data_IF_937317199379
#
_entry.id   IF_937317199379
#
_cell.length_a   1.000
_cell.length_b   1.000
_cell.length_c   1.000
_cell.angle_alpha   90.00
_cell.angle_beta   90.00
_cell.angle_gamma   90.00
#
_symmetry.space_group_name_H-M   'P 1'
#
loop_
_entity.id
_entity.type
_entity.pdbx_description
1 polymer ?
#
# COMPACT_ATOMS: atom_id res chain seq x y z
N UNK A 1 -19.85 -70.33 -6.70
CA UNK A 1 -20.97 -71.55 -6.42
C UNK A 1 -22.26 -71.41 -6.77
N UNK A 2 -22.34 -73.04 -7.63
CA UNK A 2 -24.00 -72.98 -7.58
C UNK A 2 -25.11 -72.63 -6.72
N UNK A 3 -25.56 -71.95 -6.66
CA UNK A 3 -27.04 -71.73 -5.91
C UNK A 3 -27.46 -73.12 -5.47
N UNK A 4 -27.38 -73.69 -4.54
CA UNK A 4 -28.45 -74.72 -4.70
C UNK A 4 -29.80 -74.50 -4.21
N UNK A 5 -30.62 -74.07 -5.16
CA UNK A 5 -31.89 -73.55 -4.97
C UNK A 5 -32.56 -74.92 -3.93
N UNK A 6 -33.01 -74.74 -3.02
CA UNK A 6 -33.70 -75.25 -1.60
C UNK A 6 -35.13 -75.19 -1.86
N UNK A 7 -35.64 -75.96 -3.40
CA UNK A 7 -37.23 -75.97 -3.03
C UNK A 7 -37.58 -77.33 -2.60
N UNK A 8 -38.94 -76.80 -1.76
CA UNK A 8 -39.91 -77.74 -0.94
C UNK A 8 -41.34 -77.38 -1.92
N UNK A 9 -41.83 -79.01 -2.15
CA UNK A 9 -43.28 -78.73 -2.43
C UNK A 9 -44.10 -79.14 -1.77
N UNK A 10 -45.01 -78.96 -1.30
CA UNK A 10 -46.45 -79.96 -0.70
C UNK A 10 -46.34 -79.74 0.42
N UNK A 11 -45.60 -79.11 1.47
CA UNK A 11 -45.62 -79.61 2.37
C UNK A 11 -46.88 -79.23 3.39
N UNK A 12 -47.56 -78.53 3.53
CA UNK A 12 -49.10 -79.15 3.40
C UNK A 12 -50.21 -78.25 2.27
N UNK A 13 -51.36 -78.49 2.26
CA UNK A 13 -52.63 -77.85 1.66
C UNK A 13 -52.29 -76.51 1.56
N UNK A 14 -51.95 -75.73 2.84
CA UNK A 14 -52.07 -74.13 2.58
C UNK A 14 -50.12 -73.72 2.56
N UNK A 15 -49.31 -74.54 2.51
CA UNK A 15 -48.09 -74.18 1.85
C UNK A 15 -47.21 -74.82 1.44
N UNK A 16 -47.96 -74.29 -0.16
CA UNK A 16 -47.77 -75.40 -1.36
C UNK A 16 -46.19 -75.34 -1.65
N UNK A 17 -45.35 -74.30 -1.54
CA UNK A 17 -44.09 -74.02 -2.10
C UNK A 17 -43.32 -72.80 -1.02
N UNK A 18 -41.78 -73.51 -1.19
CA UNK A 18 -41.21 -72.91 -0.67
C UNK A 18 -39.84 -73.08 -1.08
N UNK A 19 -39.00 -71.96 -0.99
CA UNK A 19 -37.66 -72.28 -2.15
C UNK A 19 -36.66 -70.98 -1.02
N UNK A 20 -35.77 -71.20 -1.19
CA UNK A 20 -34.62 -70.81 -1.16
C UNK A 20 -33.80 -70.30 -2.04
N UNK A 21 -33.86 -69.15 -2.92
CA UNK A 21 -33.13 -68.92 -4.07
C UNK A 21 -32.24 -67.76 -4.22
N UNK A 22 -30.83 -68.12 -4.17
CA UNK A 22 -29.75 -67.29 -3.89
C UNK A 22 -29.74 -66.81 -2.69
N UNK A 23 -30.18 -65.06 -2.10
CA UNK A 23 -30.36 -64.40 -0.98
C UNK A 23 -31.65 -64.48 -0.64
N UNK A 24 -32.69 -64.92 -0.99
CA UNK A 24 -34.04 -64.69 -0.87
C UNK A 24 -34.61 -65.99 -0.49
N UNK A 25 -35.51 -66.07 0.72
CA UNK A 25 -36.29 -66.42 1.10
C UNK A 25 -37.61 -66.73 0.42
N UNK A 26 -38.23 -67.07 -0.55
CA UNK A 26 -39.45 -67.49 -1.05
C UNK A 26 -40.66 -68.63 -0.66
N UNK A 27 -41.55 -67.82 0.07
CA UNK A 27 -42.66 -68.73 0.92
C UNK A 27 -44.19 -68.55 -0.27
N UNK A 28 -44.39 -69.76 -0.73
CA UNK A 28 -45.89 -69.23 -1.80
C UNK A 28 -47.04 -69.25 -0.43
N UNK A 29 -47.70 -68.24 -0.61
CA UNK A 29 -48.78 -67.88 0.73
C UNK A 29 -50.62 -68.10 -0.13
N UNK A 30 -50.12 -68.92 -1.57
CA UNK A 30 -51.45 -69.25 -2.28
C UNK A 30 -52.64 -69.63 -1.84
N UNK A 31 -52.60 -70.64 -1.00
CA UNK A 31 -53.37 -71.25 -0.35
C UNK A 31 -53.83 -70.69 1.15
N UNK A 32 -53.29 -69.88 1.63
CA UNK A 32 -53.48 -69.06 2.41
C UNK A 32 -54.49 -68.49 2.49
N UNK A 33 -55.95 -68.50 3.26
CA UNK A 33 -56.54 -67.75 3.46
C UNK A 33 -56.75 -66.30 3.88
N UNK A 34 -57.36 -65.38 3.00
CA UNK A 34 -57.12 -64.55 3.44
C UNK A 34 -57.25 -63.72 4.82
N UNK A 35 -56.25 -62.59 5.18
CA UNK A 35 -55.92 -62.31 6.52
C UNK A 35 -55.41 -63.24 7.49
N UNK A 36 -55.05 -64.35 7.42
CA UNK A 36 -54.19 -64.95 7.56
C UNK A 36 -52.74 -65.27 7.26
N UNK A 37 -51.81 -65.77 7.65
CA UNK A 37 -50.33 -65.03 7.59
C UNK A 37 -49.10 -66.52 7.78
N UNK A 38 -48.05 -65.68 7.83
CA UNK A 38 -47.08 -66.80 7.80
C UNK A 38 -45.83 -65.78 9.16
N UNK A 39 -45.17 -66.83 9.80
CA UNK A 39 -44.43 -66.06 10.78
C UNK A 39 -42.69 -66.84 10.27
N UNK A 40 -42.02 -66.36 10.03
CA UNK A 40 -40.71 -67.48 9.78
C UNK A 40 -39.66 -66.42 10.89
N UNK A 41 -39.02 -67.67 11.55
CA UNK A 41 -38.34 -67.79 12.22
C UNK A 41 -36.44 -67.98 12.16
N UNK A 42 -35.84 -67.14 11.79
CA UNK A 42 -34.56 -67.60 11.41
C UNK A 42 -33.41 -67.91 11.87
N UNK A 43 -32.40 -68.70 11.70
CA UNK A 43 -31.48 -69.08 12.65
C UNK A 43 -30.56 -68.08 13.21
N UNK A 44 -30.97 -66.96 12.89
CA UNK A 44 -30.05 -66.03 14.20
C UNK A 44 -31.39 -65.34 15.30
N UNK A 45 -32.28 -66.04 15.34
CA UNK A 45 -33.60 -65.73 16.21
C UNK A 45 -34.43 -64.87 15.55
N UNK A 46 -34.24 -64.06 14.26
CA UNK A 46 -35.49 -62.98 14.10
C UNK A 46 -36.74 -63.75 13.29
N UNK A 47 -37.74 -62.67 13.86
CA UNK A 47 -38.96 -63.64 13.39
C UNK A 47 -39.75 -62.81 12.77
N UNK A 48 -39.77 -62.89 11.63
CA UNK A 48 -40.69 -61.98 10.22
C UNK A 48 -41.95 -62.59 9.87
N UNK A 49 -43.11 -61.76 9.74
CA UNK A 49 -44.29 -61.75 9.58
C UNK A 49 -44.72 -61.46 8.08
N UNK A 50 -45.80 -61.96 7.72
CA UNK A 50 -46.58 -61.33 6.88
C UNK A 50 -48.21 -62.30 6.38
N UNK A 51 -49.24 -61.29 6.41
CA UNK A 51 -50.40 -61.48 6.46
C UNK A 51 -50.67 -61.86 4.89
N UNK A 52 -51.40 -62.77 4.67
CA UNK A 52 -51.86 -62.76 3.02
C UNK A 52 -53.24 -61.66 2.85
N UNK A 53 -52.79 -61.03 1.70
CA UNK A 53 -53.47 -59.72 1.81
C UNK A 53 -54.75 -60.06 0.33
N UNK A 54 -54.32 -60.95 -0.48
CA UNK A 54 -55.52 -61.65 -1.56
C UNK A 54 -56.49 -62.72 -1.07
N UNK A 55 -57.05 -63.16 -1.94
CA UNK A 55 -57.80 -63.84 -1.54
C UNK A 55 -57.23 -65.25 -1.81
N UNK A 56 -58.08 -66.39 -1.30
CA UNK A 56 -57.12 -67.88 -1.33
C UNK A 56 -57.23 -68.12 -2.45
N UNK A 57 -56.24 -68.70 -3.07
CA UNK A 57 -56.00 -69.33 -4.53
C UNK A 57 -55.59 -68.00 -5.34
N UNK A 58 -55.44 -67.40 -4.90
CA UNK A 58 -55.24 -66.26 -5.70
C UNK A 58 -53.13 -66.09 -5.14
N UNK A 59 -52.20 -66.33 -6.26
CA UNK A 59 -51.05 -66.39 -6.08
C UNK A 59 -50.64 -65.11 -5.44
N UNK A 60 -49.45 -64.89 -4.03
CA UNK A 60 -48.85 -64.02 -3.31
C UNK A 60 -47.93 -65.12 -2.85
N UNK A 61 -46.71 -63.99 -2.74
CA UNK A 61 -44.97 -64.74 -2.23
C UNK A 61 -44.95 -63.65 -1.18
N UNK A 62 -44.43 -64.52 -0.06
CA UNK A 62 -43.84 -64.09 1.04
C UNK A 62 -41.69 -63.99 0.85
N UNK A 63 -41.74 -63.00 0.47
CA UNK A 63 -40.53 -63.30 -0.28
C UNK A 63 -39.60 -62.24 1.33
N UNK A 64 -38.37 -63.32 1.71
CA UNK A 64 -37.55 -62.57 3.04
C UNK A 64 -36.18 -62.53 1.91
N UNK A 65 -35.55 -61.35 2.39
CA UNK A 65 -33.95 -61.22 1.69
C UNK A 65 -32.83 -61.13 3.13
N UNK A 66 -32.21 -62.59 2.88
CA UNK A 66 -31.34 -63.19 3.92
C UNK A 66 -29.86 -63.28 3.72
N UNK A 67 -29.36 -61.99 2.78
CA UNK A 67 -28.46 -61.72 2.26
C UNK A 67 -27.39 -61.16 3.44
N UNK A 68 -27.69 -60.72 4.09
CA UNK A 68 -26.80 -59.44 5.20
C UNK A 68 -27.26 -60.14 6.29
N UNK A 69 -27.72 -61.23 6.26
CA UNK A 69 -27.83 -62.07 7.83
C UNK A 69 -26.56 -63.13 8.39
N UNK A 70 -26.03 -62.81 9.39
CA UNK A 70 -25.05 -63.56 9.98
C UNK A 70 -25.83 -65.75 10.03
N UNK A 71 -25.95 -65.68 9.29
CA UNK A 71 -26.70 -67.48 9.48
C UNK A 71 -25.82 -68.54 10.40
N UNK A 72 -24.78 -68.07 10.17
CA UNK A 72 -23.56 -69.42 10.54
C UNK A 72 -22.95 -69.20 12.38
N UNK A 73 -24.03 -68.71 12.95
CA UNK A 73 -24.35 -68.67 14.81
C UNK A 73 -24.21 -69.96 15.05
N UNK A 74 -24.78 -71.00 14.45
CA UNK A 74 -24.81 -72.39 14.43
C UNK A 74 -24.74 -73.10 13.18
N UNK A 75 -23.72 -73.89 13.24
CA UNK A 75 -23.35 -74.59 11.94
C UNK A 75 -24.60 -75.45 11.25
N UNK A 76 -25.35 -75.69 11.83
CA UNK A 76 -26.73 -76.05 11.24
C UNK A 76 -28.15 -75.18 11.99
N UNK A 77 -28.41 -74.44 10.88
CA UNK A 77 -29.71 -73.48 11.61
C UNK A 77 -31.12 -74.05 10.54
N UNK A 78 -32.17 -74.34 11.73
CA UNK A 78 -33.58 -74.63 11.47
C UNK A 78 -33.86 -73.34 11.00
N UNK A 79 -34.64 -72.74 9.74
CA UNK A 79 -35.82 -71.68 9.61
C UNK A 79 -36.98 -72.57 9.96
N UNK A 80 -37.21 -71.91 10.67
CA UNK A 80 -39.30 -72.43 11.28
C UNK A 80 -40.53 -71.57 10.41
N UNK A 81 -41.02 -71.78 9.93
CA UNK A 81 -42.07 -71.73 9.45
C UNK A 81 -43.58 -71.96 10.09
N UNK A 82 -44.21 -71.03 10.17
CA UNK A 82 -45.51 -71.12 11.28
C UNK A 82 -46.81 -70.73 10.84
N UNK A 83 -47.57 -71.02 10.65
CA UNK A 83 -49.40 -69.98 10.12
C UNK A 83 -49.45 -69.56 11.44
N UNK A 84 -49.85 -68.59 10.96
CA UNK A 84 -50.84 -67.53 11.94
C UNK A 84 -52.17 -67.41 11.53
N UNK A 85 -53.02 -66.95 12.53
CA UNK A 85 -54.35 -66.23 13.21
C UNK A 85 -54.37 -65.09 12.49
N UNK A 86 -55.19 -64.14 11.91
CA UNK A 86 -55.53 -62.88 11.96
C UNK A 86 -54.91 -62.35 12.77
N UNK A 87 -54.66 -62.62 14.26
CA UNK A 87 -54.44 -61.96 15.29
C UNK A 87 -52.98 -62.03 15.45
N UNK A 88 -52.46 -63.00 15.01
CA UNK A 88 -50.71 -62.93 14.89
C UNK A 88 -50.47 -63.82 15.72
N UNK A 89 -51.35 -64.51 16.59
CA UNK A 89 -51.10 -66.11 17.14
C UNK A 89 -50.78 -67.00 16.02
N UNK A 90 -50.03 -67.88 16.35
CA UNK A 90 -49.82 -69.53 15.76
C UNK A 90 -50.57 -70.53 15.12
N UNK A 91 -51.16 -71.06 14.53
CA UNK A 91 -52.08 -71.93 14.39
C UNK A 91 -51.75 -73.49 14.65
N UNK A 92 -52.06 -73.25 16.10
CA UNK A 92 -51.06 -74.84 16.23
C UNK A 92 -49.89 -75.18 16.90
N UNK A 93 -49.72 -76.40 17.63
CA UNK A 93 -48.39 -76.39 17.76
C UNK A 93 -47.45 -77.21 16.42
N UNK A 94 -47.82 -77.22 15.39
CA UNK A 94 -47.46 -77.51 14.02
C UNK A 94 -46.51 -75.97 13.37
N UNK A 95 -45.03 -76.22 14.04
CA UNK A 95 -44.39 -75.52 13.07
C UNK A 95 -43.41 -76.36 12.42
N UNK A 96 -43.55 -76.07 10.94
CA UNK A 96 -42.65 -76.40 10.15
C UNK A 96 -40.77 -75.83 10.19
N UNK A 97 -39.73 -76.84 10.44
CA UNK A 97 -38.59 -76.65 10.67
C UNK A 97 -38.00 -77.16 9.23
N UNK A 98 -37.25 -76.48 8.98
CA UNK A 98 -35.87 -77.20 7.82
C UNK A 98 -34.61 -76.71 8.10
N UNK A 99 -33.72 -77.62 7.71
CA UNK A 99 -32.19 -77.48 7.99
C UNK A 99 -31.29 -76.88 6.56
N UNK A 100 -31.35 -75.76 7.03
CA UNK A 100 -30.05 -74.85 5.99
C UNK A 100 -28.78 -75.19 6.48
N UNK A 101 -28.32 -75.85 5.28
CA UNK A 101 -26.69 -75.83 5.56
C UNK A 101 -26.04 -74.65 5.53
N UNK A 102 -25.92 -73.66 7.04
CA UNK A 102 -25.35 -72.36 6.98
C UNK A 102 -23.88 -72.34 6.48
N UNK A 103 -23.19 -73.77 6.70
CA UNK A 103 -21.44 -73.75 6.44
C UNK A 103 -20.97 -73.14 4.89
N UNK A 104 -21.99 -72.77 4.15
CA UNK A 104 -21.93 -72.66 2.83
C UNK A 104 -22.46 -70.68 2.45
N UNK A 105 -22.98 -70.33 3.21
CA UNK A 105 -23.36 -68.77 3.28
C UNK A 105 -21.96 -68.23 4.16
N UNK A 106 -21.82 -66.91 3.02
CA UNK A 106 -20.69 -66.15 2.98
C UNK A 106 -20.06 -65.82 4.83
N UNK A 107 -19.23 -65.82 5.53
CA UNK A 107 -19.14 -64.99 6.74
C UNK A 107 -18.46 -63.60 6.66
N UNK A 108 -19.00 -62.89 6.65
CA UNK A 108 -18.82 -61.24 6.84
C UNK A 108 -17.78 -61.15 7.21
N UNK A 109 -16.39 -60.62 7.42
CA UNK A 109 -15.31 -59.91 8.38
C UNK A 109 -16.20 -58.92 8.87
N UNK A 110 -16.26 -58.80 10.06
CA UNK A 110 -17.08 -57.30 10.22
C UNK A 110 -15.84 -55.84 10.52
N UNK A 111 -14.39 -56.87 10.64
CA UNK A 111 -13.40 -55.42 10.45
C UNK A 111 -13.05 -55.29 9.19
N UNK A 112 -12.99 -56.29 8.11
CA UNK A 112 -12.60 -55.51 6.79
C UNK A 112 -13.92 -54.79 6.56
N UNK A 113 -15.45 -54.72 6.90
CA UNK A 113 -16.45 -53.79 6.15
C UNK A 113 -16.29 -52.81 7.42
N UNK A 114 -15.70 -52.84 8.30
CA UNK A 114 -15.90 -51.43 9.30
C UNK A 114 -14.71 -50.89 8.49
N UNK A 115 -13.74 -50.99 8.21
CA UNK A 115 -12.23 -50.23 7.45
C UNK A 115 -12.97 -49.70 6.74
N UNK A 116 -13.70 -50.25 5.77
CA UNK A 116 -13.85 -49.61 4.72
C UNK A 116 -14.87 -48.41 4.68
N UNK A 117 -16.11 -48.88 5.65
CA UNK A 117 -17.33 -48.02 5.50
C UNK A 117 -16.73 -46.45 6.56
N UNK A 118 -15.37 -46.58 7.49
CA UNK A 118 -14.72 -45.73 8.09
C UNK A 118 -14.05 -44.60 6.75
N UNK A 119 -13.36 -45.50 5.65
CA UNK A 119 -13.29 -44.20 4.84
C UNK A 119 -14.50 -43.24 3.97
N UNK A 120 -15.48 -43.43 4.28
CA UNK A 120 -16.58 -43.56 3.65
C UNK A 120 -17.34 -42.33 4.77
N UNK A 121 -17.87 -40.91 4.48
CA UNK A 121 -18.51 -39.76 5.26
C UNK A 121 -19.80 -40.50 6.37
N UNK A 122 -20.45 -41.43 5.36
CA UNK A 122 -21.77 -41.68 5.30
C UNK A 122 -22.00 -42.85 4.86
N UNK A 123 -23.69 -43.37 5.03
CA UNK A 123 -23.73 -44.83 4.71
C UNK A 123 -24.19 -45.01 2.78
N UNK A 124 -23.50 -44.12 2.40
CA UNK A 124 -23.86 -44.02 0.98
C UNK A 124 -23.13 -44.26 0.29
N UNK A 125 -21.54 -44.34 1.31
CA UNK A 125 -20.32 -45.17 0.13
C UNK A 125 -20.25 -44.50 -1.21
N UNK A 126 -20.95 -42.83 -1.51
CA UNK A 126 -20.04 -42.29 -2.62
C UNK A 126 -19.00 -41.25 -2.42
N UNK A 127 -18.90 -40.72 -1.57
CA UNK A 127 -17.95 -39.69 -0.66
C UNK A 127 -16.96 -40.16 0.45
N UNK A 128 -15.64 -39.92 -0.01
CA UNK A 128 -14.50 -40.34 1.18
C UNK A 128 -15.00 -39.23 2.45
N UNK A 129 -14.44 -39.35 3.56
CA UNK A 129 -14.27 -38.90 4.91
C UNK A 129 -13.55 -37.61 4.80
N UNK A 130 -14.18 -36.57 5.23
CA UNK A 130 -12.78 -35.10 5.82
C UNK A 130 -11.91 -36.03 6.49
N UNK A 131 -10.47 -35.57 5.45
CA UNK A 131 -9.41 -36.35 6.08
C UNK A 131 -8.81 -37.37 5.90
N UNK A 132 -9.36 -38.08 5.48
CA UNK A 132 -8.79 -39.70 5.19
C UNK A 132 -7.57 -39.79 4.46
N UNK A 133 -6.98 -40.26 4.66
CA UNK A 133 -5.76 -40.36 4.31
C UNK A 133 -5.07 -41.89 3.47
N UNK A 134 -4.02 -42.07 2.70
CA UNK A 134 -3.57 -42.87 1.70
C UNK A 134 -3.37 -44.18 2.75
N UNK A 135 -3.18 -43.72 4.38
CA UNK A 135 -2.87 -44.59 4.81
C UNK A 135 -4.06 -45.27 5.78
N UNK A 136 -5.11 -44.50 6.00
CA UNK A 136 -6.27 -45.23 5.68
C UNK A 136 -6.85 -46.40 5.06
N UNK A 137 -6.42 -46.09 3.67
CA UNK A 137 -7.21 -47.17 2.09
C UNK A 137 -5.72 -47.71 2.22
N UNK A 138 -4.99 -48.15 3.18
CA UNK A 138 -3.88 -49.16 2.75
C UNK A 138 -3.94 -50.32 4.57
N UNK A 139 -4.85 -49.21 5.16
CA UNK A 139 -5.43 -50.45 6.82
C UNK A 139 -6.70 -50.88 6.00
N UNK A 140 -7.54 -50.27 4.92
CA UNK A 140 -8.80 -51.54 4.53
C UNK A 140 -8.33 -52.14 3.18
N UNK A 141 -7.37 -52.08 2.81
CA UNK A 141 -6.54 -52.42 1.91
C UNK A 141 -5.75 -53.89 2.53
N UNK A 142 -5.22 -53.65 3.55
CA UNK A 142 -4.40 -54.78 4.28
C UNK A 142 -5.59 -55.72 4.69
N UNK A 143 -6.61 -55.09 5.25
CA UNK A 143 -7.57 -55.84 5.83
C UNK A 143 -8.34 -56.77 4.65
N UNK A 144 -8.53 -56.41 3.50
CA UNK A 144 -8.84 -57.50 2.60
C UNK A 144 -8.29 -58.47 2.39
N UNK A 145 -6.86 -58.66 2.57
CA UNK A 145 -6.28 -59.73 2.57
C UNK A 145 -6.35 -60.93 3.39
N UNK A 146 -7.20 -60.74 4.54
CA UNK A 146 -7.32 -62.20 5.54
C UNK A 146 -8.28 -62.18 5.23
N UNK A 147 -9.52 -61.58 4.30
CA UNK A 147 -10.97 -62.24 3.98
C UNK A 147 -11.08 -63.12 2.68
N UNK A 148 -11.81 -64.48 2.69
CA UNK A 148 -12.49 -65.26 1.62
C UNK A 148 -12.99 -64.41 0.58
N UNK A 149 -12.82 -65.14 -0.53
CA UNK A 149 -13.31 -64.76 -2.20
C UNK A 149 -14.84 -64.76 -1.62
N UNK A 150 -15.66 -63.60 -1.70
CA UNK A 150 -17.14 -63.37 -1.79
C UNK A 150 -17.34 -62.28 -2.72
N UNK A 151 -18.89 -62.22 -3.05
CA UNK A 151 -19.41 -61.30 -3.97
C UNK A 151 -19.11 -59.91 -2.98
N UNK A 152 -19.54 -60.20 -1.64
CA UNK A 152 -18.95 -58.51 -0.65
C UNK A 152 -17.67 -58.26 -0.61
N UNK A 153 -16.78 -59.49 -0.74
CA UNK A 153 -15.59 -58.78 -0.57
C UNK A 153 -15.05 -57.99 -1.97
N UNK A 154 -15.41 -58.54 -3.37
CA UNK A 154 -15.68 -57.87 -3.75
C UNK A 154 -16.01 -56.19 -4.42
N UNK A 155 -17.39 -55.90 -3.61
CA UNK A 155 -18.19 -54.54 -3.73
C UNK A 155 -16.94 -53.79 -3.29
N UNK A 156 -16.77 -54.52 -1.13
CA UNK A 156 -16.19 -53.11 -0.91
C UNK A 156 -14.68 -52.96 -1.03
N UNK A 157 -13.86 -54.23 -2.17
CA UNK A 157 -12.48 -53.78 -2.99
C UNK A 157 -13.20 -52.72 -4.00
N UNK A 158 -14.05 -52.88 -4.63
CA UNK A 158 -14.58 -52.12 -5.39
C UNK A 158 -14.83 -50.32 -4.69
N UNK A 159 -15.01 -50.61 -3.48
CA UNK A 159 -15.23 -49.15 -2.72
C UNK A 159 -13.86 -48.75 -2.04
N UNK A 160 -12.75 -49.67 -2.21
CA UNK A 160 -11.37 -49.45 -1.79
C UNK A 160 -10.88 -48.52 -2.70
N UNK A 161 -10.93 -49.12 -4.04
CA UNK A 161 -10.43 -48.44 -5.36
C UNK A 161 -11.09 -47.15 -5.66
N UNK A 162 -12.50 -47.19 -5.34
CA UNK A 162 -13.14 -45.61 -5.32
C UNK A 162 -12.65 -44.66 -4.67
N UNK A 163 -11.96 -44.81 -3.13
CA UNK A 163 -11.82 -44.08 -2.00
C UNK A 163 -10.12 -43.63 -2.47
N UNK A 164 -9.35 -44.78 -3.02
CA UNK A 164 -8.45 -44.63 -3.96
C UNK A 164 -7.88 -43.34 -5.28
N UNK A 165 -9.25 -43.51 -5.66
CA UNK A 165 -9.72 -42.83 -7.00
C UNK A 165 -9.57 -41.19 -6.57
N UNK A 166 -10.73 -40.82 -4.90
CA UNK A 166 -10.82 -40.00 -4.53
C UNK A 166 -9.80 -39.52 -4.12
N UNK A 167 -8.45 -39.78 -3.03
CA UNK A 167 -7.40 -39.25 -2.50
C UNK A 167 -6.85 -38.62 -3.17
N UNK A 168 -6.47 -39.43 -4.49
CA UNK A 168 -5.47 -39.23 -5.74
C UNK A 168 -5.73 -37.91 -6.17
N UNK A 169 -7.20 -38.09 -6.65
CA UNK A 169 -7.80 -36.50 -6.84
C UNK A 169 -7.44 -35.23 -6.03
N UNK A 170 -7.72 -35.64 -4.88
CA UNK A 170 -7.70 -34.76 -3.51
C UNK A 170 -6.42 -33.90 -3.66
N UNK A 171 -5.00 -35.09 -3.92
CA UNK A 171 -3.49 -34.52 -3.85
C UNK A 171 -3.32 -33.93 -5.31
N UNK A 172 -4.21 -34.03 -6.47
CA UNK A 172 -4.05 -33.58 -7.61
C UNK A 172 -4.56 -32.19 -7.57
N UNK A 173 -5.73 -31.98 -6.91
CA UNK A 173 -6.23 -30.63 -7.01
C UNK A 173 -5.27 -29.64 -6.20
N UNK A 174 -4.78 -29.98 -5.06
CA UNK A 174 -3.99 -29.10 -3.89
C UNK A 174 -3.14 -28.57 -4.85
N UNK A 175 -2.03 -29.72 -5.67
CA UNK A 175 -1.07 -29.79 -6.00
C UNK A 175 -1.36 -28.61 -7.32
N UNK A 176 -2.41 -28.68 -7.98
CA UNK A 176 -3.09 -27.81 -8.74
C UNK A 176 -2.93 -26.37 -8.67
N UNK A 177 -3.83 -26.34 -7.29
CA UNK A 177 -4.08 -25.12 -6.27
C UNK A 177 -2.72 -24.32 -6.07
N UNK A 178 -1.60 -24.73 -5.87
CA UNK A 178 -0.46 -24.59 -5.26
C UNK A 178 0.26 -23.75 -6.68
N UNK A 179 0.19 -24.93 -7.39
CA UNK A 179 0.86 -24.02 -8.92
C UNK A 179 0.41 -23.39 -9.52
N UNK A 180 -0.92 -23.13 -9.61
CA UNK A 180 -1.84 -21.96 -9.90
C UNK A 180 -1.32 -20.34 -9.18
N UNK A 181 -1.32 -20.58 -8.23
CA UNK A 181 -0.97 -19.84 -6.79
C UNK A 181 0.39 -19.19 -7.05
N UNK A 182 1.34 -19.98 -6.93
CA UNK A 182 2.78 -19.72 -7.08
C UNK A 182 3.02 -19.10 -8.79
N UNK A 183 2.45 -19.41 -9.83
CA UNK A 183 2.68 -18.96 -10.95
C UNK A 183 1.79 -17.72 -11.23
N UNK A 184 0.64 -17.46 -10.50
CA UNK A 184 0.08 -16.25 -10.80
C UNK A 184 1.06 -14.87 -10.06
N UNK A 185 1.53 -15.38 -8.80
CA UNK A 185 3.23 -14.26 -8.56
C UNK A 185 3.91 -13.93 -9.95
N UNK A 186 3.95 -14.45 -11.14
CA UNK A 186 4.88 -14.26 -11.85
C UNK A 186 4.11 -13.55 -13.34
N UNK A 187 4.67 -12.87 -13.94
CA UNK A 187 4.51 -12.48 -15.30
C UNK A 187 4.26 -13.64 -16.64
N UNK A 188 2.72 -13.09 -16.80
CA UNK A 188 2.48 -14.28 -17.98
C UNK A 188 2.05 -15.47 -17.11
N UNK A 189 1.83 -15.81 -15.82
CA UNK A 189 2.11 -16.86 -14.95
C UNK A 189 2.89 -17.95 -14.99
N UNK A 190 3.86 -17.13 -15.13
CA UNK A 190 5.36 -18.26 -15.56
C UNK A 190 6.74 -17.93 -15.14
N UNK A 191 7.12 -18.97 -13.67
CA UNK A 191 7.76 -18.99 -12.63
C UNK A 191 9.25 -18.47 -14.00
N UNK A 192 9.41 -18.80 -14.89
CA UNK A 192 10.84 -18.53 -16.03
C UNK A 192 10.83 -17.44 -16.35
N UNK A 193 9.56 -16.59 -16.23
CA UNK A 193 9.59 -15.40 -16.98
C UNK A 193 10.83 -14.19 -16.20
N UNK A 194 11.31 -14.20 -15.23
CA UNK A 194 12.05 -13.93 -14.59
C UNK A 194 11.69 -11.99 -13.90
N UNK A 195 10.35 -12.77 -13.95
CA UNK A 195 9.93 -10.61 -13.29
C UNK A 195 8.52 -11.29 -12.96
N UNK A 196 8.28 -10.94 -11.65
CA UNK A 196 6.74 -10.77 -11.09
C UNK A 196 6.38 -9.71 -11.27
N UNK A 197 4.97 -10.11 -11.04
CA UNK A 197 3.68 -9.15 -11.53
C UNK A 197 3.41 -7.69 -10.56
N UNK A 198 3.10 -6.57 -11.04
CA UNK A 198 2.86 -5.37 -10.12
C UNK A 198 2.30 -5.53 -8.53
N UNK A 199 1.38 -6.72 -8.55
CA UNK A 199 0.27 -6.90 -7.70
C UNK A 199 0.92 -7.94 -6.77
N UNK A 200 2.31 -8.64 -7.17
CA UNK A 200 2.66 -9.49 -6.36
C UNK A 200 3.87 -8.70 -5.28
N UNK A 201 2.85 -9.09 -3.86
CA UNK A 201 3.76 -8.27 -2.76
C UNK A 201 3.88 -9.41 -1.62
N UNK A 202 4.20 -9.26 -0.44
CA UNK A 202 4.25 -10.59 0.89
C UNK A 202 3.15 -11.13 0.81
N UNK A 203 2.59 -10.70 0.56
CA UNK A 203 0.75 -11.06 1.41
C UNK A 203 0.59 -12.23 0.42
N UNK A 204 0.64 -11.60 -1.05
CA UNK A 204 0.39 -12.60 -2.04
C UNK A 204 1.51 -14.23 -2.34
N UNK A 205 3.06 -13.82 -1.77
CA UNK A 205 4.01 -14.98 -1.52
C UNK A 205 3.50 -15.69 -0.06
N UNK A 206 3.27 -15.23 0.65
CA UNK A 206 2.15 -15.91 2.05
C UNK A 206 1.16 -16.72 1.25
N UNK A 207 0.21 -16.31 0.64
CA UNK A 207 -0.79 -17.37 0.33
C UNK A 207 -0.65 -17.93 -0.56
N UNK A 208 0.69 -18.04 -0.95
CA UNK A 208 1.17 -18.73 -1.98
C UNK A 208 1.92 -20.18 -1.24
N UNK A 209 2.36 -19.59 -0.08
CA UNK A 209 3.52 -20.69 0.91
C UNK A 209 2.32 -21.60 1.16
N UNK A 210 0.91 -20.92 2.13
CA UNK A 210 -0.10 -21.46 2.46
C UNK A 210 -0.79 -22.62 2.02
N UNK A 211 -0.48 -22.73 0.57
CA UNK A 211 -1.02 -23.79 -0.36
C UNK A 211 0.43 -24.44 -0.70
N UNK A 212 1.05 -24.46 -0.99
CA UNK A 212 2.35 -25.13 -0.69
C UNK A 212 2.26 -26.17 0.80
N UNK A 213 2.23 -25.58 1.55
CA UNK A 213 2.01 -26.48 2.55
C UNK A 213 1.12 -27.46 2.63
N UNK A 214 0.26 -27.59 1.80
CA UNK A 214 -0.96 -28.40 1.63
C UNK A 214 -0.30 -29.79 0.72
N UNK A 215 0.70 -29.15 0.21
CA UNK A 215 1.13 -30.39 -0.82
C UNK A 215 2.38 -31.51 -0.54
N UNK A 216 1.48 -32.65 -0.96
CA UNK A 216 2.45 -33.89 0.63
C UNK A 216 3.39 -34.69 -0.89
N UNK A 217 3.37 -34.54 -1.71
CA UNK A 217 4.50 -34.91 -2.87
C UNK A 217 5.51 -33.93 -3.08
N UNK A 218 6.79 -34.81 -2.48
CA UNK A 218 7.90 -33.55 -1.68
C UNK A 218 9.16 -33.40 -3.06
N UNK A 219 8.52 -34.03 -4.37
CA UNK A 219 9.58 -33.45 -5.50
C UNK A 219 8.59 -32.39 -6.15
N UNK A 220 7.50 -32.52 -5.92
CA UNK A 220 6.10 -30.99 -6.32
C UNK A 220 6.59 -29.66 -5.14
N UNK A 221 6.46 -30.32 -4.04
CA UNK A 221 6.54 -28.96 -2.69
C UNK A 221 7.85 -28.47 -3.19
N UNK A 222 8.57 -29.22 -3.49
CA UNK A 222 10.31 -28.59 -3.84
C UNK A 222 10.32 -27.88 -4.49
N UNK A 223 9.58 -28.56 -5.78
CA UNK A 223 9.93 -27.69 -7.18
C UNK A 223 9.30 -26.27 -6.43
N UNK A 224 8.25 -25.85 -6.09
CA UNK A 224 6.80 -24.71 -5.78
C UNK A 224 7.98 -24.07 -4.82
N UNK A 225 8.55 -24.33 -3.69
CA UNK A 225 9.35 -23.92 -3.01
C UNK A 225 10.45 -22.68 -3.71
N UNK A 226 11.09 -23.49 -4.37
CA UNK A 226 12.42 -22.98 -5.08
C UNK A 226 11.87 -21.86 -6.13
N UNK A 227 10.57 -22.02 -6.68
CA UNK A 227 9.86 -21.19 -7.99
C UNK A 227 9.39 -19.73 -6.76
N UNK A 228 8.60 -20.14 -5.30
CA UNK A 228 9.08 -19.37 -4.21
C UNK A 228 9.50 -18.32 -3.61
N UNK A 229 10.78 -18.90 -3.69
CA UNK A 229 11.96 -18.02 -3.07
C UNK A 229 12.62 -17.15 -4.59
N UNK A 230 12.13 -17.44 -5.57
CA UNK A 230 12.99 -17.12 -6.76
C UNK A 230 11.46 -15.91 -7.05
N UNK A 231 10.05 -15.79 -6.48
CA UNK A 231 9.94 -14.70 -6.73
C UNK A 231 9.76 -13.50 -5.35
N UNK A 232 10.67 -14.99 -4.15
CA UNK A 232 10.83 -13.67 -2.89
C UNK A 232 11.99 -12.61 -3.32
N UNK A 233 13.23 -13.56 -4.17
CA UNK A 233 14.26 -12.29 -3.99
C UNK A 233 14.02 -11.61 -5.28
N UNK A 234 13.07 -11.64 -6.42
CA UNK A 234 12.37 -10.88 -7.14
C UNK A 234 11.70 -9.26 -6.38
N UNK A 235 11.01 -9.46 -5.55
CA UNK A 235 10.36 -8.79 -4.66
C UNK A 235 11.50 -7.98 -4.29
N UNK A 236 12.23 -8.47 -3.56
CA UNK A 236 13.64 -8.23 -2.78
C UNK A 236 14.48 -7.20 -3.69
N UNK A 237 14.20 -7.84 -4.71
CA UNK A 237 15.28 -6.74 -5.98
C UNK A 237 14.25 -5.51 -5.91
N UNK A 238 13.07 -5.58 -6.62
CA UNK A 238 12.11 -4.48 -6.90
C UNK A 238 12.29 -3.41 -5.70
N UNK A 239 11.64 -3.94 -4.34
CA UNK A 239 11.78 -2.88 -2.97
C UNK A 239 13.20 -2.16 -3.06
N UNK A 240 14.84 -3.12 -3.28
CA UNK A 240 15.77 -2.25 -3.27
C UNK A 240 15.88 -1.40 -4.76
N UNK A 241 15.50 -1.64 -5.56
CA UNK A 241 15.59 -0.61 -6.55
C UNK A 241 14.78 0.40 -6.54
N UNK A 242 13.69 0.18 -6.28
CA UNK A 242 12.56 1.05 -5.81
C UNK A 242 13.20 2.18 -4.74
N UNK A 243 13.56 2.02 -3.42
CA UNK A 243 14.18 2.37 -2.72
C UNK A 243 15.85 3.52 -3.36
N UNK A 244 16.49 2.94 -3.47
CA UNK A 244 17.60 2.88 -4.93
C UNK A 244 17.28 4.83 -5.32
N UNK A 245 15.88 4.56 -6.30
CA UNK A 245 15.54 5.34 -6.96
C UNK A 245 15.05 6.76 -5.96
N UNK A 246 14.68 6.38 -4.78
CA UNK A 246 14.03 7.42 -3.63
C UNK A 246 14.92 8.06 -3.38
N UNK A 247 16.10 7.22 -3.10
CA UNK A 247 17.73 7.64 -2.81
C UNK A 247 18.19 8.76 -3.91
N UNK A 248 18.57 8.67 -4.60
CA UNK A 248 19.34 9.25 -5.99
C UNK A 248 17.73 10.64 -6.13
N UNK A 249 16.66 10.25 -5.82
CA UNK A 249 15.94 11.69 -6.42
C UNK A 249 16.22 12.44 -5.56
N UNK A 250 16.12 12.24 -3.59
CA UNK A 250 16.24 13.07 -2.68
C UNK A 250 17.66 13.56 -2.93
N UNK A 251 19.04 13.14 -3.10
CA UNK A 251 20.19 13.07 -3.60
C UNK A 251 20.46 14.22 -4.63
N UNK A 252 19.98 14.33 -5.51
CA UNK A 252 19.76 15.06 -6.68
C UNK A 252 19.20 16.14 -6.35
N UNK A 253 18.09 16.48 -5.35
CA UNK A 253 16.91 17.56 -5.08
C UNK A 253 18.12 18.39 -3.84
N UNK A 254 18.94 17.61 -3.09
CA UNK A 254 19.43 18.00 -2.17
C UNK A 254 21.09 18.83 -2.53
N UNK A 255 21.59 18.22 -3.60
CA UNK A 255 22.53 18.85 -3.96
C UNK A 255 22.43 19.80 -4.93
N UNK A 256 20.97 19.95 -5.58
CA UNK A 256 20.96 20.73 -6.55
C UNK A 256 20.53 22.54 -5.39
N UNK A 257 20.36 22.22 -4.27
CA UNK A 257 20.62 23.80 -3.27
C UNK A 257 21.53 24.26 -3.61
N UNK A 258 22.99 23.29 -4.18
CA UNK A 258 24.13 23.87 -3.23
C UNK A 258 24.94 24.46 -4.66
N UNK A 259 25.68 24.87 -4.70
CA UNK A 259 26.38 25.84 -5.83
C UNK A 259 27.45 24.35 -6.18
N UNK A 260 27.67 24.46 -7.58
CA UNK A 260 27.67 23.13 -8.28
C UNK A 260 27.35 21.62 -8.14
N UNK A 261 26.41 21.60 -7.67
CA UNK A 261 25.37 20.77 -7.30
C UNK A 261 26.10 19.75 -5.99
N UNK A 262 26.76 20.43 -5.04
CA UNK A 262 27.70 20.15 -4.49
C UNK A 262 27.59 20.41 -2.56
N UNK A 263 26.91 19.78 -2.28
CA UNK A 263 26.82 20.29 -0.62
C UNK A 263 28.14 20.46 0.34
N UNK A 264 29.26 20.01 -0.42
CA UNK A 264 30.94 20.41 -0.13
C UNK A 264 31.00 21.80 -0.06
N UNK A 265 30.47 22.66 -1.07
CA UNK A 265 31.12 23.85 -0.91
C UNK A 265 30.30 24.82 -0.22
N UNK A 266 29.30 24.19 1.04
CA UNK A 266 29.01 25.49 1.60
C UNK A 266 28.56 26.63 1.67
N UNK A 267 27.70 26.90 0.23
CA UNK A 267 26.95 27.82 -0.75
C UNK A 267 25.85 27.32 -1.31
N UNK A 268 24.81 28.08 -1.28
CA UNK A 268 23.89 27.80 -2.12
C UNK A 268 23.55 28.56 -3.55
N UNK A 269 23.13 28.29 -4.02
CA UNK A 269 22.55 28.70 -5.38
C UNK A 269 21.51 29.76 -5.07
N UNK A 270 21.84 31.14 -5.56
CA UNK A 270 20.80 32.43 -5.51
C UNK A 270 19.40 31.72 -6.01
N UNK A 271 18.94 30.38 -6.76
CA UNK A 271 17.61 30.17 -6.77
C UNK A 271 17.24 29.50 -5.50
N UNK A 272 17.86 28.66 -4.79
CA UNK A 272 17.82 28.15 -3.93
C UNK A 272 16.61 29.15 -2.55
N UNK A 273 15.70 28.81 -2.82
CA UNK A 273 14.72 29.68 -1.61
C UNK A 273 13.39 28.37 -0.93
N UNK A 274 13.06 28.88 0.46
CA UNK A 274 12.33 28.15 0.96
C UNK A 274 11.29 27.04 0.10
N UNK A 275 11.09 27.44 -0.78
CA UNK A 275 10.16 26.27 -1.91
C UNK A 275 10.79 25.25 -2.16
N UNK A 276 12.26 25.34 -2.73
CA UNK A 276 13.18 24.55 -3.41
C UNK A 276 13.88 23.51 -1.92
N UNK A 277 13.89 24.23 -0.71
CA UNK A 277 13.95 23.66 0.44
C UNK A 277 13.32 22.37 0.46
N UNK A 278 11.81 23.28 0.85
CA UNK A 278 10.32 22.15 0.93
C UNK A 278 10.11 20.82 -0.03
N UNK A 279 10.84 21.27 -0.85
CA UNK A 279 10.49 19.87 -2.35
C UNK A 279 11.55 18.91 -2.41
N UNK A 280 12.83 19.19 -1.88
CA UNK A 280 14.18 19.02 -1.38
C UNK A 280 13.72 17.51 -0.09
N UNK A 281 12.96 18.30 1.13
CA UNK A 281 12.34 17.63 2.14
C UNK A 281 11.70 16.64 1.87
N UNK A 282 10.31 16.90 0.73
CA UNK A 282 9.01 15.84 0.36
C UNK A 282 9.69 14.53 -0.10
N UNK A 283 11.05 15.13 -0.90
CA UNK A 283 11.86 13.47 -1.25
C UNK A 283 12.19 12.94 -0.28
N UNK A 284 13.12 13.42 0.46
CA UNK A 284 13.71 12.95 1.83
C UNK A 284 12.72 12.13 2.82
N UNK A 285 11.91 12.78 3.04
CA UNK A 285 10.74 12.17 3.90
C UNK A 285 10.52 10.82 3.32
N UNK A 286 10.20 9.96 1.92
CA UNK A 286 9.97 9.11 1.52
C UNK A 286 11.04 7.65 1.47
N UNK A 287 12.22 8.34 1.63
CA UNK A 287 13.50 7.71 1.98
C UNK A 287 13.07 6.57 2.90
N UNK A 288 13.00 5.43 3.33
CA UNK A 288 12.79 4.66 4.74
C UNK A 288 14.23 4.09 4.97
N UNK A 289 15.74 4.11 4.17
CA UNK A 289 16.71 4.03 4.58
C UNK A 289 17.54 5.02 5.80
N UNK A 290 17.74 4.45 6.98
CA UNK A 290 18.12 5.45 7.94
C UNK A 290 19.45 6.41 7.42
N UNK A 291 20.15 6.29 7.34
CA UNK A 291 21.37 6.18 7.12
C UNK A 291 21.52 7.20 6.34
N UNK A 292 21.34 6.93 4.93
CA UNK A 292 21.21 7.91 3.30
C UNK A 292 19.93 8.63 3.80
N UNK A 293 18.95 8.48 4.56
CA UNK A 293 18.03 9.49 5.13
C UNK A 293 18.65 10.52 5.99
N UNK A 294 19.52 10.26 7.27
CA UNK A 294 19.96 11.35 8.08
C UNK A 294 21.15 12.17 7.26
N UNK A 295 22.05 11.62 6.26
CA UNK A 295 22.84 12.65 5.37
C UNK A 295 22.35 12.95 4.86
N UNK A 296 21.07 13.17 4.12
CA UNK A 296 20.19 13.97 2.92
C UNK A 296 19.82 15.14 3.92
N UNK A 297 19.23 14.56 5.15
CA UNK A 297 18.71 15.64 6.28
C UNK A 297 19.43 16.73 6.77
N UNK A 298 21.00 16.18 7.02
CA UNK A 298 21.84 17.15 7.64
C UNK A 298 22.58 17.92 6.27
N UNK A 299 21.97 17.75 4.94
CA UNK A 299 22.96 18.45 3.91
C UNK A 299 21.48 19.59 3.92
N UNK A 300 20.12 18.94 4.16
CA UNK A 300 18.79 19.98 3.82
C UNK A 300 19.35 21.40 5.03
N UNK A 301 19.34 21.06 6.30
CA UNK A 301 19.48 21.42 7.48
C UNK A 301 20.25 22.51 7.21
N UNK A 302 21.63 21.77 6.41
CA UNK A 302 22.51 23.10 6.70
C UNK A 302 22.53 24.59 5.03
N UNK A 303 21.42 23.78 4.27
CA UNK A 303 21.21 24.65 3.04
C UNK A 303 20.09 25.50 3.49
N UNK A 304 19.36 25.18 4.64
CA UNK A 304 18.10 25.76 5.39
C UNK A 304 19.14 27.23 6.36
N UNK A 305 20.09 26.57 7.09
CA UNK A 305 21.11 27.47 7.57
C UNK A 305 21.20 28.40 6.89
N UNK A 306 21.90 28.86 5.65
CA UNK A 306 22.44 28.87 5.02
C UNK A 306 21.71 30.15 4.06
N UNK A 307 20.24 29.60 3.85
CA UNK A 307 19.38 30.41 3.24
C UNK A 307 18.69 31.27 4.39
N UNK A 308 18.82 31.34 5.91
CA UNK A 308 18.39 31.95 6.92
C UNK A 308 19.39 33.11 6.99
N UNK A 309 20.90 33.02 7.12
CA UNK A 309 21.82 33.91 6.59
C UNK A 309 22.02 34.43 5.66
N UNK A 310 21.65 34.44 4.48
CA UNK A 310 21.52 35.26 3.40
C UNK A 310 20.20 36.10 3.59
N UNK A 311 19.16 35.55 4.19
CA UNK A 311 18.20 36.48 3.53
C UNK A 311 17.95 37.41 5.34
N UNK A 312 18.92 37.10 6.21
CA UNK A 312 18.98 38.26 7.61
C UNK A 312 20.53 39.14 7.28
N UNK A 313 20.89 38.73 6.45
CA UNK A 313 22.54 39.97 5.84
C UNK A 313 21.93 40.67 4.61
N UNK A 314 20.90 40.31 3.84
CA UNK A 314 19.92 41.24 2.80
C UNK A 314 18.94 41.85 3.93
N UNK A 315 18.45 41.66 4.85
CA UNK A 315 17.54 42.70 5.71
C UNK A 315 18.19 43.40 6.60
N UNK A 316 19.45 43.05 6.82
CA UNK A 316 20.60 44.27 7.58
C UNK A 316 20.96 45.26 6.39
N UNK A 317 21.20 44.91 5.07
CA UNK A 317 21.60 45.58 4.28
C UNK A 317 20.32 46.20 3.79
N UNK A 318 19.57 46.04 3.93
CA UNK A 318 18.28 47.01 3.58
C UNK A 318 17.66 47.94 4.40
N UNK A 319 18.03 47.74 5.93
CA UNK A 319 17.55 48.82 7.01
C UNK A 319 18.93 49.39 7.14
N UNK A 320 20.32 49.01 6.37
CA UNK A 320 21.42 50.34 6.85
C UNK A 320 20.79 50.96 5.34
N UNK A 321 20.51 50.86 4.50
CA UNK A 321 20.32 51.36 3.26
C UNK A 321 19.36 52.42 3.50
N UNK A 322 18.37 51.67 4.43
CA UNK A 322 16.94 52.70 4.06
C UNK A 322 17.47 53.89 5.20
N UNK A 323 18.54 53.37 6.34
CA UNK A 323 18.29 54.52 7.09
C UNK A 323 19.44 55.48 6.69
N UNK A 324 20.60 55.48 5.78
CA UNK A 324 21.58 56.20 5.25
C UNK A 324 20.49 57.16 4.25
N UNK A 325 19.64 56.52 3.15
CA UNK A 325 18.57 57.35 2.31
C UNK A 325 18.13 58.38 3.35
N UNK A 326 17.13 57.79 4.67
CA UNK A 326 16.55 58.77 5.07
C UNK A 326 17.08 59.74 5.97
N UNK A 327 18.47 59.74 6.45
CA UNK A 327 19.33 60.78 6.86
C UNK A 327 19.71 62.01 6.26
N UNK A 328 19.51 61.46 4.89
CA UNK A 328 19.94 62.82 3.79
C UNK A 328 19.00 63.58 3.65
N UNK A 329 17.74 63.46 4.27
CA UNK A 329 16.46 64.67 4.10
C UNK A 329 16.07 65.42 5.80
N UNK A 330 15.39 66.49 5.62
CA UNK A 330 14.64 66.61 7.03
C UNK A 330 14.14 65.68 7.53
N UNK A 331 14.11 65.43 8.89
CA UNK A 331 13.33 64.84 9.77
C UNK A 331 13.70 63.42 9.62
N UNK A 332 14.55 63.15 8.39
CA UNK A 332 14.58 61.75 8.18
C UNK A 332 13.97 60.98 7.45
N UNK A 333 12.85 61.60 6.78
CA UNK A 333 12.11 61.52 6.00
C UNK A 333 12.52 61.80 4.26
N UNK A 334 12.34 61.27 3.43
CA UNK A 334 11.88 61.59 2.01
C UNK A 334 11.24 62.48 1.13
N UNK A 335 9.92 61.70 1.83
CA UNK A 335 8.91 62.69 1.70
C UNK A 335 8.46 64.43 2.22
N UNK A 336 9.76 64.52 2.76
CA UNK A 336 9.68 65.92 3.23
C UNK A 336 10.35 66.92 1.97
N UNK A 337 10.43 66.13 1.07
CA UNK A 337 11.92 67.06 -0.36
C UNK A 337 12.28 67.75 -0.05
N UNK A 338 13.58 67.35 0.99
CA UNK A 338 14.11 69.07 1.60
C UNK A 338 15.51 68.26 2.54
N UNK A 339 16.45 68.65 1.53
CA UNK A 339 17.71 67.90 2.13
C UNK A 339 18.32 68.88 3.44
N UNK A 340 19.21 68.06 4.23
CA UNK A 340 19.54 68.32 5.80
C UNK A 340 20.58 69.60 5.08
N UNK A 341 21.01 70.49 6.10
CA UNK A 341 22.21 71.28 5.93
C UNK A 341 23.42 70.77 5.51
N UNK A 342 23.73 69.52 5.83
CA UNK A 342 24.60 68.42 6.60
C UNK A 342 24.78 67.48 5.34
N UNK A 343 23.98 67.78 4.33
CA UNK A 343 23.83 66.72 3.06
C UNK A 343 24.64 67.46 1.94
N UNK A 344 26.02 66.26 2.07
CA UNK A 344 26.89 67.22 0.47
C UNK A 344 26.73 65.62 0.05
N UNK A 345 27.61 65.79 -1.00
CA UNK A 345 28.30 64.67 -2.36
C UNK A 345 28.76 63.15 -1.38
N UNK A 346 29.55 63.56 -0.47
CA UNK A 346 30.15 62.77 0.54
C UNK A 346 29.12 61.90 1.44
N UNK A 347 28.23 62.48 1.85
CA UNK A 347 26.88 61.63 2.64
C UNK A 347 25.87 61.41 1.19
N UNK A 348 25.94 61.21 0.12
CA UNK A 348 25.20 61.03 -1.19
C UNK A 348 25.67 59.52 -1.51
N UNK A 349 27.44 59.41 -2.12
CA UNK A 349 28.27 58.63 -2.09
C UNK A 349 27.92 57.58 -1.16
N UNK A 350 27.97 57.83 0.07
CA UNK A 350 28.00 56.91 1.35
C UNK A 350 26.71 56.04 1.27
N UNK A 351 25.78 56.98 0.85
CA UNK A 351 24.41 55.99 0.92
C UNK A 351 24.02 55.18 0.00
N UNK A 352 24.38 55.92 -1.43
CA UNK A 352 24.82 54.76 -2.76
C UNK A 352 25.48 53.16 -2.12
N UNK A 353 26.74 53.40 -2.14
CA UNK A 353 27.21 52.15 -1.44
C UNK A 353 26.53 51.17 -0.67
N UNK A 354 25.88 51.76 0.32
CA UNK A 354 24.78 51.07 0.85
C UNK A 354 23.34 50.09 -0.39
N UNK A 355 22.78 51.48 -0.95
CA UNK A 355 21.77 50.63 -1.90
C UNK A 355 22.37 49.75 -2.63
N UNK A 356 23.53 49.93 -3.00
CA UNK A 356 24.10 49.05 -4.32
C UNK A 356 23.92 47.22 -3.91
N UNK A 357 24.37 47.46 -2.47
CA UNK A 357 24.60 45.76 -1.63
C UNK A 357 23.51 45.51 -1.24
N UNK A 358 22.41 46.39 -1.89
CA UNK A 358 20.63 45.78 -1.56
C UNK A 358 20.50 44.59 -3.03
N UNK A 359 19.76 43.77 -2.84
CA UNK A 359 19.75 42.47 -3.70
C UNK A 359 18.46 42.25 -3.91
N UNK A 360 17.32 42.86 -3.29
CA UNK A 360 15.93 43.08 -3.80
C UNK A 360 15.81 44.06 -4.50
N UNK A 361 15.48 43.68 -5.46
CA UNK A 361 14.69 45.08 -6.24
C UNK A 361 13.77 45.99 -6.22
N UNK A 362 12.59 45.16 -5.36
CA UNK A 362 11.48 45.71 -5.07
C UNK A 362 11.78 46.80 -3.34
N UNK A 363 12.93 46.62 -2.85
CA UNK A 363 13.33 46.77 -1.89
C UNK A 363 14.73 48.40 -2.30
N UNK A 364 15.26 47.50 -3.18
CA UNK A 364 16.45 49.15 -4.09
C UNK A 364 15.68 49.81 -4.77
N UNK A 365 15.02 49.45 -5.53
CA UNK A 365 14.37 50.43 -6.53
C UNK A 365 13.82 52.02 -5.85
N UNK A 366 12.51 51.86 -4.64
CA UNK A 366 12.51 52.97 -3.89
C UNK A 366 13.64 53.84 -3.50
N UNK A 367 14.68 52.99 -2.80
CA UNK A 367 15.98 53.58 -2.32
C UNK A 367 16.28 54.17 -3.26
N UNK A 368 16.87 53.85 -4.45
CA UNK A 368 17.63 54.53 -5.08
C UNK A 368 16.76 55.99 -5.99
N UNK A 369 15.52 55.65 -6.18
CA UNK A 369 14.54 56.57 -6.36
C UNK A 369 14.62 58.01 -4.98
N UNK A 370 14.46 57.85 -3.99
CA UNK A 370 14.64 58.65 -3.05
C UNK A 370 16.68 59.14 -3.12
N UNK A 371 17.44 58.28 -3.52
CA UNK A 371 18.83 58.89 -3.62
C UNK A 371 19.06 59.88 -4.47
N UNK A 372 18.27 59.29 -5.50
CA UNK A 372 18.27 60.55 -6.82
C UNK A 372 17.76 61.61 -6.90
N UNK A 373 16.54 61.78 -5.78
CA UNK A 373 16.17 62.76 -5.48
C UNK A 373 17.30 63.57 -4.74
N UNK A 374 17.47 62.70 -3.38
CA UNK A 374 18.69 63.92 -2.75
C UNK A 374 19.34 64.56 -3.56
N UNK A 375 20.44 64.17 -4.45
CA UNK A 375 21.39 64.63 -5.37
C UNK A 375 20.65 65.40 -6.38
N UNK A 376 19.33 65.40 -6.94
CA UNK A 376 18.72 66.75 -7.58
C UNK A 376 18.27 68.10 -6.66
N UNK A 377 18.38 67.62 -5.51
CA UNK A 377 17.90 68.65 -4.24
C UNK A 377 19.36 69.29 -4.17
N UNK A 378 20.74 68.45 -3.64
CA UNK A 378 22.05 68.69 -3.67
C UNK A 378 22.04 70.11 -4.59
N UNK A 379 22.42 69.43 -5.80
CA UNK A 379 22.75 69.97 -7.26
C UNK A 379 22.04 71.62 -7.97
N UNK A 380 20.67 71.78 -6.69
CA UNK A 380 19.90 72.55 -6.53
C UNK A 380 20.22 73.84 -5.56
N UNK A 381 20.68 73.34 -4.79
CA UNK A 381 20.94 73.86 -3.60
C UNK A 381 22.31 74.95 -3.68
N UNK A 382 23.02 73.97 -4.80
CA UNK A 382 24.72 74.45 -5.09
C UNK A 382 24.91 75.66 -6.45
N UNK A 383 23.42 75.31 -7.66
CA UNK A 383 23.15 75.95 -8.31
C UNK A 383 22.58 77.45 -7.45
N UNK A 384 21.89 77.15 -6.64
CA UNK A 384 21.52 78.71 -6.19
C UNK A 384 22.69 79.31 -5.61
N UNK A 385 22.91 78.57 -4.76
CA UNK A 385 24.32 79.17 -3.70
C UNK A 385 25.64 79.89 -5.04
N UNK A 386 25.48 79.06 -5.65
CA UNK A 386 26.77 79.78 -7.43
C UNK A 386 25.74 81.05 -7.77
N UNK A 387 24.52 80.83 -7.74
CA UNK A 387 23.45 82.17 -8.57
C UNK A 387 23.87 83.55 -7.08
N UNK A 388 23.53 83.42 -6.26
CA UNK A 388 24.05 84.52 -5.10
C UNK A 388 25.33 84.85 -4.91
N UNK A 389 26.14 83.74 -5.33
CA UNK A 389 27.66 84.55 -5.46
C UNK A 389 28.11 85.29 -6.40
N UNK A 390 27.55 84.97 -7.41
CA UNK A 390 27.56 85.99 -8.69
C UNK A 390 27.06 86.91 -9.24
N UNK A 391 25.74 86.91 -8.41
CA UNK A 391 24.66 87.57 -8.37
C UNK A 391 25.98 89.36 -7.06
N UNK A 392 26.54 88.58 -5.85
CA UNK A 392 27.08 89.69 -5.07
C UNK A 392 28.36 90.14 -5.95
N UNK A 393 29.49 89.32 -6.36
CA UNK A 393 30.13 89.77 -7.23
C UNK A 393 29.94 90.79 -8.32
N UNK A 394 28.23 90.50 -9.04
CA UNK A 394 27.61 91.66 -9.85
C UNK A 394 27.43 92.73 -9.24
N UNK A 395 26.96 92.80 -8.35
CA UNK A 395 27.12 94.06 -7.76
C UNK A 395 27.83 94.81 -7.09
N UNK A 396 29.06 94.06 -6.83
CA UNK A 396 29.95 94.80 -5.74
C UNK A 396 30.52 95.61 -7.50
N UNK A 397 31.08 94.72 -8.47
CA UNK A 397 31.81 95.56 -9.37
C UNK A 397 30.97 96.75 -9.90
N UNK A 398 29.84 96.46 -9.95
CA UNK A 398 28.68 97.40 -10.74
C UNK A 398 29.00 98.74 -9.95
N UNK A 399 29.73 98.73 -8.66
CA UNK A 399 29.60 100.39 -8.19
C UNK A 399 31.21 101.00 -8.59
N UNK A 400 31.88 100.15 -8.95
CA UNK A 400 33.13 100.84 -10.14
C UNK A 400 33.10 100.94 -11.14
N UNK A 401 33.95 102.42 -11.55
CA UNK A 401 33.99 102.51 -13.12
C UNK A 401 34.30 101.45 -13.99
N UNK A 402 33.80 100.99 -14.95
CA UNK A 402 33.77 99.85 -16.13
C UNK A 402 33.04 98.79 -15.61
N UNK A 403 32.97 98.72 -14.27
CA UNK A 403 32.39 97.66 -13.93
C UNK A 403 33.69 96.67 -12.90
N UNK A 404 35.18 97.39 -12.89
CA UNK A 404 36.17 97.13 -12.14
C UNK A 404 36.95 97.27 -11.12
N UNK A 405 36.88 97.04 -9.89
CA UNK A 405 37.16 97.25 -8.38
C UNK A 405 38.57 97.47 -8.39
N UNK A 406 39.54 96.45 -9.23
CA UNK A 406 40.72 96.78 -9.46
C UNK A 406 41.57 98.11 -9.18
N UNK A 407 40.15 99.55 -9.63
CA UNK A 407 41.18 100.41 -10.29
C UNK A 407 40.95 101.71 -8.96
N UNK A 408 40.10 101.09 -8.04
CA UNK A 408 39.44 101.94 -6.90
C UNK A 408 38.54 102.98 -7.60
N UNK A 409 38.59 103.26 -9.00
CA UNK A 409 37.68 104.46 -9.15
C UNK A 409 36.45 104.32 -9.35
N UNK A 410 35.41 105.04 -8.59
CA UNK A 410 34.14 104.86 -7.97
C UNK A 410 33.41 105.77 -9.27
N UNK A 411 32.23 104.60 -9.29
CA UNK A 411 31.20 105.26 -11.03
C UNK A 411 30.33 106.11 -10.68
N UNK A 412 30.15 107.35 -11.28
CA UNK A 412 29.70 108.60 -10.82
C UNK A 412 28.44 108.49 -10.58
N UNK A 413 27.33 107.20 -10.98
CA UNK A 413 26.46 107.28 -10.47
C UNK A 413 26.33 105.90 -9.46
N UNK A 414 27.38 106.19 -8.42
CA UNK A 414 27.53 104.81 -7.14
C UNK A 414 27.21 106.17 -6.02
N UNK A 415 25.68 105.52 -5.45
CA UNK A 415 25.06 106.08 -4.44
C UNK A 415 24.82 105.36 -2.98
N UNK A 416 24.52 105.50 -1.75
CA UNK A 416 24.31 104.72 -0.90
C UNK A 416 23.52 103.97 -1.26
N UNK A 417 21.96 104.13 -1.84
CA UNK A 417 21.30 102.78 -2.03
C UNK A 417 21.91 101.72 -3.09
N UNK A 418 23.04 101.91 -3.70
CA UNK A 418 23.93 101.19 -4.26
C UNK A 418 24.61 100.37 -3.65
N UNK A 419 25.64 101.04 -3.03
CA UNK A 419 25.99 100.27 -1.81
C UNK A 419 25.53 99.34 -0.85
N UNK A 420 24.31 99.64 -0.15
CA UNK A 420 23.25 99.49 0.79
C UNK A 420 23.21 97.48 -0.23
N UNK A 421 22.79 97.76 -1.51
CA UNK A 421 22.34 96.94 -2.01
C UNK A 421 23.56 95.40 -2.06
N UNK A 422 24.35 96.32 -2.33
CA UNK A 422 25.82 95.45 -2.92
C UNK A 422 26.10 94.91 -1.46
N UNK A 423 25.94 95.63 -0.32
CA UNK A 423 26.30 94.77 0.65
C UNK A 423 25.36 93.96 1.28
N UNK A 424 23.82 93.91 1.35
CA UNK A 424 22.71 93.01 1.37
C UNK A 424 23.32 91.65 0.35
N UNK A 425 23.72 91.94 -0.46
CA UNK A 425 24.13 90.87 -1.94
C UNK A 425 25.30 89.64 -1.31
N UNK A 426 26.24 90.50 -0.79
CA UNK A 426 27.39 90.29 -0.02
C UNK A 426 27.12 89.52 1.72
N UNK A 427 25.83 89.74 2.33
CA UNK A 427 25.85 89.58 3.26
C UNK A 427 25.07 87.95 2.85
N UNK A 428 24.68 87.62 1.95
CA UNK A 428 23.24 86.19 1.41
C UNK A 428 24.66 85.89 1.11
N UNK A 429 25.70 85.68 0.79
CA UNK A 429 27.36 84.74 0.52
C UNK A 429 27.28 84.58 1.56
N UNK A 430 27.36 82.57 1.39
CA UNK A 430 27.63 81.65 2.37
C UNK A 430 29.19 81.41 2.70
N UNK A 431 29.69 81.41 1.45
CA UNK A 431 31.34 81.10 1.31
C UNK A 431 31.84 82.37 2.37
N UNK A 432 32.72 82.28 3.21
CA UNK A 432 33.14 82.94 3.82
C UNK A 432 34.04 83.67 3.45
N UNK A 433 35.23 83.08 2.70
CA UNK A 433 36.44 83.32 1.71
C UNK A 433 36.05 84.78 0.63
N UNK A 434 34.90 84.04 0.02
CA UNK A 434 34.57 84.60 -0.64
C UNK A 434 33.67 86.07 -0.44
N UNK A 435 33.55 85.87 0.94
CA UNK A 435 31.95 86.75 1.66
C UNK A 435 33.57 87.70 2.21
N UNK A 436 34.46 87.58 2.49
CA UNK A 436 35.96 88.45 2.64
C UNK A 436 35.95 89.05 1.89
N UNK A 437 36.53 88.57 0.83
CA UNK A 437 36.22 89.23 -0.72
C UNK A 437 35.93 90.50 -0.71
N UNK A 438 34.94 89.67 -1.29
CA UNK A 438 33.97 90.97 -1.55
C UNK A 438 34.05 92.24 -1.11
N UNK A 439 33.75 91.95 0.53
CA UNK A 439 33.75 93.13 1.19
C UNK A 439 34.68 93.75 1.39
N UNK A 440 35.69 93.26 1.18
CA UNK A 440 37.21 93.62 0.89
C UNK A 440 37.39 94.88 -0.33
N UNK A 441 36.82 94.26 -1.58
CA UNK A 441 36.60 95.37 -2.20
C UNK A 441 35.23 95.97 -2.77
N UNK A 442 34.40 96.28 -1.42
CA UNK A 442 33.79 96.98 -1.58
C UNK A 442 34.04 98.66 -0.82
N UNK A 443 35.16 98.40 0.37
CA UNK A 443 35.44 99.14 1.20
C UNK A 443 35.85 100.52 0.43
N UNK A 444 36.32 100.74 -0.11
CA UNK A 444 36.92 102.20 -1.89
C UNK A 444 35.41 102.64 -1.41
N UNK A 445 34.16 102.32 -1.76
CA UNK A 445 32.59 103.13 -1.78
C UNK A 445 32.44 103.06 -0.77
N UNK A 446 32.47 102.15 0.60
CA UNK A 446 32.12 102.76 1.90
C UNK A 446 32.59 104.18 2.39
N UNK A 447 33.67 104.48 2.13
CA UNK A 447 35.06 105.10 2.80
C UNK A 447 34.68 106.60 2.29
N UNK A 448 34.03 106.49 1.01
CA UNK A 448 33.99 107.68 0.30
C UNK A 448 32.47 108.28 0.23
N UNK A 449 31.34 107.88 1.09
CA UNK A 449 30.04 108.64 1.53
C UNK A 449 29.51 108.25 3.19
N UNK A 450 30.55 108.18 3.59
CA UNK A 450 30.63 108.19 4.99
C UNK A 450 30.69 109.91 5.62
#
# INVERSE_FOLDING_TARGET
>A
PAYKTLVMQDMNVYLPYLSLDGNYLIISMTKIIKNYGVSVTLPNGQIITKFKTLAVNIPEDFVIYVGDMDLRSQPYGAIFVDKIYPTGKSYGDLKYSFWVDTKDFPKYDTKYGQAVYNLYKDATLTTIGAGVTQADIDIATNAAKTVSASPEKTRLANLIEAAQTQVTNIKLEKEQAARDAVNALFTNNDPTSGAIKGATDQDAINNAKTLIDQVTDPAVKTALEADLATAQALLEARNAAEELARQNAAEKAVNELFTSDKPATDTIKAATNQDAINAAQALIDVVTEKAPKDALQNNLDRAQELLNARTATEKANSEAAEKAVNELFTDNKPATDTIKATTDQGAINAAQQLVDVVVDPTTKAPLQNNLDRAQELLNAKLAAEKAKDEAAEKAVNALFKDDKPATDAIKASTDQPAINAAQKAIDGVTDPALKTELQKKSRPCTRTFK
#
